data_IF_884996474408
#
_entry.id   IF_884996474408
#
_cell.length_a   1.000
_cell.length_b   1.000
_cell.length_c   1.000
_cell.angle_alpha   90.00
_cell.angle_beta   90.00
_cell.angle_gamma   90.00
#
_symmetry.space_group_name_H-M   'P 1'
#
loop_
_entity.id
_entity.type
_entity.pdbx_description
1 polymer ?
#
# COMPACT_ATOMS: atom_id res chain seq x y z
N UNK A 1 71.94 20.32 31.30
CA UNK A 1 73.14 19.53 31.27
C UNK A 1 72.56 18.66 29.81
N UNK A 2 73.09 19.75 28.88
CA UNK A 2 73.95 19.16 27.83
C UNK A 2 74.29 17.80 27.59
N UNK A 3 74.01 17.17 26.51
CA UNK A 3 74.46 18.10 25.43
C UNK A 3 74.01 17.09 23.92
N UNK A 4 74.56 17.50 23.02
CA UNK A 4 74.25 16.83 21.37
C UNK A 4 75.76 16.07 21.08
N UNK A 5 74.87 15.07 20.37
CA UNK A 5 76.44 14.89 19.21
C UNK A 5 75.48 14.49 18.03
N UNK A 6 76.09 15.19 17.09
CA UNK A 6 75.11 14.88 15.21
C UNK A 6 76.45 13.84 14.67
N UNK A 7 75.97 12.79 14.21
CA UNK A 7 76.87 12.24 13.36
C UNK A 7 75.57 11.75 11.88
N UNK A 8 76.52 12.28 11.01
CA UNK A 8 76.34 12.05 9.67
C UNK A 8 76.45 11.48 9.08
N UNK A 9 75.39 10.68 7.87
CA UNK A 9 75.50 9.51 7.17
C UNK A 9 74.47 9.99 5.65
N UNK A 10 75.13 10.44 4.82
CA UNK A 10 74.43 10.87 3.64
C UNK A 10 74.61 9.38 2.77
N UNK A 11 73.66 8.83 3.11
CA UNK A 11 73.26 7.98 1.61
C UNK A 11 72.86 8.61 0.11
N UNK A 12 73.15 8.81 -0.51
CA UNK A 12 72.86 9.47 -1.64
C UNK A 12 71.74 7.97 -2.47
N UNK A 13 70.73 8.69 -2.34
CA UNK A 13 69.60 7.94 -3.22
C UNK A 13 70.03 8.15 -4.80
N UNK A 14 70.88 7.58 -5.65
CA UNK A 14 70.60 7.97 -7.03
C UNK A 14 69.57 8.04 -7.72
N UNK A 15 68.76 9.10 -7.96
CA UNK A 15 67.59 9.41 -9.27
C UNK A 15 68.26 9.13 -10.20
N UNK A 16 67.51 7.71 -10.74
CA UNK A 16 67.98 6.98 -11.89
C UNK A 16 66.83 7.46 -13.00
N UNK A 17 66.86 8.92 -12.69
CA UNK A 17 65.12 9.62 -13.78
C UNK A 17 65.71 9.15 -15.36
N UNK A 18 64.71 8.65 -15.92
CA UNK A 18 65.34 8.07 -17.36
C UNK A 18 63.13 8.21 -17.86
N UNK A 19 63.53 9.42 -18.47
CA UNK A 19 61.78 9.97 -18.94
C UNK A 19 61.50 9.12 -19.71
N UNK A 20 60.08 8.50 -19.47
CA UNK A 20 58.98 8.27 -20.63
C UNK A 20 58.19 8.80 -20.42
N UNK A 21 58.06 10.24 -21.09
CA UNK A 21 56.97 11.44 -20.96
C UNK A 21 57.40 12.01 -22.35
N UNK A 22 57.49 10.70 -23.51
CA UNK A 22 57.16 11.28 -24.31
C UNK A 22 56.27 11.87 -24.98
N UNK A 23 55.66 13.03 -25.70
CA UNK A 23 55.17 13.13 -26.70
C UNK A 23 53.76 12.93 -27.06
N UNK A 24 52.60 13.27 -25.09
CA UNK A 24 51.22 13.50 -25.63
C UNK A 24 50.95 14.95 -25.88
N UNK A 25 50.96 15.40 -26.95
CA UNK A 25 50.82 16.69 -27.27
C UNK A 25 49.70 17.23 -26.15
N UNK A 26 49.46 18.91 -25.91
CA UNK A 26 47.98 19.27 -25.07
C UNK A 26 46.77 18.59 -25.63
N UNK A 27 46.05 18.75 -26.94
CA UNK A 27 45.14 18.21 -27.39
C UNK A 27 44.87 16.82 -27.00
N UNK A 28 45.54 15.76 -27.11
CA UNK A 28 45.69 14.22 -26.33
C UNK A 28 45.07 14.32 -25.28
N UNK A 29 46.19 15.10 -23.98
CA UNK A 29 45.45 15.21 -22.59
C UNK A 29 44.04 15.89 -22.34
N UNK A 30 43.88 16.94 -23.00
CA UNK A 30 42.10 17.70 -23.23
C UNK A 30 41.16 16.46 -24.07
N UNK A 31 41.91 15.26 -25.04
CA UNK A 31 40.54 14.44 -25.41
C UNK A 31 40.57 13.32 -23.98
N UNK A 32 41.80 12.85 -23.63
CA UNK A 32 41.55 11.79 -22.76
C UNK A 32 40.94 12.67 -21.05
N UNK A 33 40.89 13.63 -21.05
CA UNK A 33 39.92 14.73 -19.72
C UNK A 33 38.20 14.06 -20.17
N UNK A 34 38.45 14.87 -21.28
CA UNK A 34 37.07 14.53 -22.23
C UNK A 34 36.46 13.39 -21.95
N UNK A 35 37.12 12.29 -22.23
CA UNK A 35 36.68 10.83 -22.21
C UNK A 35 36.72 10.39 -21.04
N UNK A 36 37.47 10.67 -20.17
CA UNK A 36 37.02 10.27 -18.57
C UNK A 36 36.12 10.88 -18.19
N UNK A 37 35.68 12.68 -18.25
CA UNK A 37 34.22 13.54 -17.96
C UNK A 37 33.43 12.68 -18.46
N UNK A 38 33.24 12.45 -19.78
CA UNK A 38 32.16 11.43 -20.57
C UNK A 38 31.89 10.21 -20.01
N UNK A 39 33.17 9.54 -19.38
CA UNK A 39 32.55 8.32 -18.64
C UNK A 39 32.32 8.45 -17.62
N UNK A 40 32.31 9.17 -16.98
CA UNK A 40 32.03 10.00 -15.04
C UNK A 40 30.63 10.36 -15.58
N UNK A 41 30.45 10.99 -16.93
CA UNK A 41 29.13 11.64 -16.73
C UNK A 41 28.06 10.02 -17.12
N UNK A 42 28.46 9.43 -18.14
CA UNK A 42 27.60 7.65 -18.33
C UNK A 42 27.22 7.75 -16.52
N UNK A 43 28.36 7.16 -16.45
CA UNK A 43 28.55 6.17 -15.02
C UNK A 43 27.58 6.87 -13.86
N UNK A 44 27.26 8.14 -13.92
CA UNK A 44 26.59 9.42 -12.71
C UNK A 44 24.79 9.02 -13.36
N UNK A 45 25.08 9.07 -14.61
CA UNK A 45 23.22 8.38 -15.59
C UNK A 45 22.67 7.22 -15.36
N UNK A 46 24.00 6.50 -15.10
CA UNK A 46 23.42 5.27 -15.35
C UNK A 46 23.19 4.75 -13.38
N UNK A 47 23.86 5.43 -12.77
CA UNK A 47 23.43 5.07 -11.28
C UNK A 47 22.32 6.10 -10.54
N UNK A 48 21.83 7.49 -11.70
CA UNK A 48 20.69 7.82 -11.20
C UNK A 48 19.73 6.77 -11.58
N UNK A 49 19.55 6.44 -13.50
CA UNK A 49 18.47 5.69 -13.57
C UNK A 49 18.52 4.10 -12.76
N UNK A 50 19.18 3.83 -12.21
CA UNK A 50 19.51 2.45 -11.56
C UNK A 50 18.68 2.81 -9.92
N UNK A 51 18.91 4.03 -9.60
CA UNK A 51 18.65 4.63 -8.08
C UNK A 51 17.05 4.83 -8.49
N UNK A 52 16.55 5.26 -9.46
CA UNK A 52 15.26 6.04 -9.93
C UNK A 52 14.91 4.32 -10.03
N UNK A 53 14.94 3.60 -10.37
CA UNK A 53 14.03 1.86 -11.09
C UNK A 53 13.83 1.16 -9.64
N UNK A 54 14.97 1.38 -8.90
CA UNK A 54 14.72 0.51 -7.41
C UNK A 54 13.94 1.11 -6.56
N UNK A 55 13.65 2.80 -6.75
CA UNK A 55 12.41 3.51 -5.76
C UNK A 55 11.19 3.74 -6.54
N UNK A 56 11.13 3.02 -7.89
CA UNK A 56 10.05 3.02 -8.41
C UNK A 56 9.46 1.38 -7.94
N UNK A 57 10.10 0.03 -8.47
CA UNK A 57 9.81 -0.64 -7.68
C UNK A 57 9.83 -1.11 -6.57
N UNK A 58 10.04 -0.32 -5.74
CA UNK A 58 9.75 -0.31 -4.34
C UNK A 58 7.79 0.47 -3.66
N UNK A 59 8.07 1.32 -4.11
CA UNK A 59 6.91 2.14 -4.27
C UNK A 59 5.59 1.39 -4.59
N UNK A 60 6.05 0.68 -5.56
CA UNK A 60 4.71 -0.67 -6.61
C UNK A 60 4.41 -1.55 -5.48
N UNK A 61 5.72 -1.91 -5.21
CA UNK A 61 5.82 -2.99 -4.21
C UNK A 61 4.93 -2.89 -2.99
N UNK A 62 5.33 -1.52 -2.14
CA UNK A 62 4.62 -0.99 -1.07
C UNK A 62 3.23 -0.30 -1.62
N UNK A 63 2.87 -0.09 -2.68
CA UNK A 63 1.39 0.25 -3.36
C UNK A 63 0.47 -1.24 -2.84
N UNK A 64 1.13 -2.21 -3.81
CA UNK A 64 0.30 -3.44 -3.86
C UNK A 64 0.58 -4.15 -2.31
N UNK A 65 1.19 -4.13 -1.29
CA UNK A 65 0.80 -4.48 0.12
C UNK A 65 0.42 -3.94 0.90
N UNK A 66 0.03 -2.49 0.86
CA UNK A 66 -1.05 -1.65 1.22
C UNK A 66 -2.16 -1.80 0.80
N UNK A 67 -2.56 -2.13 -0.60
CA UNK A 67 -3.69 -2.26 -1.11
C UNK A 67 -4.66 -3.74 -0.38
N UNK A 68 -3.75 -4.46 0.28
CA UNK A 68 -4.41 -5.99 0.53
C UNK A 68 -4.15 -5.87 2.29
N UNK A 69 -3.19 -5.06 2.74
CA UNK A 69 -2.98 -5.36 4.09
C UNK A 69 -3.05 -4.09 5.01
N UNK A 70 -3.76 -3.20 4.26
CA UNK A 70 -3.19 -2.05 4.83
C UNK A 70 -2.18 -1.18 5.29
N UNK A 71 -2.11 0.20 5.39
CA UNK A 71 -0.57 0.81 6.09
C UNK A 71 -0.36 0.44 7.81
N UNK A 72 0.51 -0.95 8.15
CA UNK A 72 1.00 -1.17 9.02
C UNK A 72 1.84 -0.63 9.47
N UNK A 73 1.79 0.64 10.38
CA UNK A 73 2.51 1.57 10.98
C UNK A 73 2.14 2.31 11.68
N UNK A 74 1.56 2.42 13.28
CA UNK A 74 2.21 3.43 14.17
C UNK A 74 0.84 4.34 14.27
N UNK A 75 -0.15 4.69 13.50
CA UNK A 75 -1.12 5.56 13.28
C UNK A 75 -2.43 4.70 13.06
N UNK A 76 -2.78 4.15 14.56
CA UNK A 76 -4.40 3.75 14.70
C UNK A 76 -5.09 4.82 13.52
N UNK A 77 -6.05 4.40 12.77
CA UNK A 77 -7.12 4.76 12.17
C UNK A 77 -7.72 6.20 13.38
N UNK A 78 -7.78 7.05 13.40
CA UNK A 78 -8.55 7.84 14.66
C UNK A 78 -9.85 7.79 14.91
N UNK A 79 -10.14 7.21 15.57
CA UNK A 79 -11.26 6.46 16.06
C UNK A 79 -12.44 7.84 16.41
N UNK A 80 -12.94 8.59 15.90
CA UNK A 80 -13.94 9.67 16.06
C UNK A 80 -14.53 8.66 17.03
N UNK A 81 -15.02 9.22 18.27
CA UNK A 81 -16.45 8.75 18.86
C UNK A 81 -17.60 9.68 18.16
N UNK A 82 -17.92 9.28 16.97
CA UNK A 82 -19.11 9.81 16.13
C UNK A 82 -20.48 9.40 16.48
N UNK A 83 -21.27 10.37 17.03
CA UNK A 83 -22.35 10.28 17.10
C UNK A 83 -22.91 9.43 15.99
N UNK A 84 -24.12 8.66 16.31
CA UNK A 84 -24.76 7.49 15.60
C UNK A 84 -26.09 7.35 15.51
N UNK A 85 -26.36 7.38 13.97
CA UNK A 85 -27.51 7.91 13.59
C UNK A 85 -28.56 6.13 13.33
N UNK A 86 -29.31 5.66 13.65
CA UNK A 86 -30.19 4.20 13.86
C UNK A 86 -31.13 4.30 13.08
N UNK A 87 -31.47 5.32 12.08
CA UNK A 87 -32.31 5.91 11.60
C UNK A 87 -31.65 5.76 10.20
N UNK A 88 -32.31 4.86 9.12
CA UNK A 88 -31.96 5.20 7.58
C UNK A 88 -32.03 6.62 6.61
N UNK A 89 -31.37 7.08 5.88
CA UNK A 89 -30.97 8.44 5.64
C UNK A 89 -31.47 8.43 3.79
N UNK A 90 -32.06 9.11 3.46
CA UNK A 90 -32.69 9.16 1.84
C UNK A 90 -30.75 9.60 1.06
N UNK A 91 -30.35 8.80 0.22
CA UNK A 91 -28.87 8.69 -0.34
C UNK A 91 -29.13 10.01 -1.40
N UNK A 92 -30.46 10.95 -1.74
CA UNK A 92 -30.65 11.45 -2.70
C UNK A 92 -30.41 13.10 -1.97
N UNK A 93 -30.64 13.29 -0.79
CA UNK A 93 -30.41 14.25 -0.09
C UNK A 93 -28.79 14.92 0.38
N UNK A 94 -28.85 16.00 0.24
CA UNK A 94 -27.39 16.33 1.02
C UNK A 94 -27.45 15.88 2.29
N UNK A 95 -26.32 15.46 2.72
CA UNK A 95 -26.41 15.15 4.06
C UNK A 95 -26.74 15.73 5.52
N UNK A 96 -27.65 15.49 5.84
CA UNK A 96 -27.86 16.35 7.10
C UNK A 96 -26.83 17.34 7.45
N UNK A 97 -27.45 18.79 8.15
CA UNK A 97 -26.71 19.74 8.54
C UNK A 97 -26.51 19.41 10.06
N UNK A 98 -26.32 17.90 10.38
CA UNK A 98 -26.02 17.70 11.55
C UNK A 98 -24.53 18.13 11.55
N UNK A 99 -24.11 19.31 12.45
CA UNK A 99 -22.54 19.24 13.42
C UNK A 99 -22.05 18.06 13.99
N UNK A 100 -21.22 17.34 12.96
CA UNK A 100 -20.90 16.61 13.94
C UNK A 100 -19.07 17.22 14.50
N UNK A 101 -18.66 16.86 15.61
CA UNK A 101 -18.07 17.24 16.55
C UNK A 101 -17.02 16.10 16.91
N UNK A 102 -16.01 16.93 15.57
CA UNK A 102 -15.15 15.95 15.44
C UNK A 102 -13.74 16.03 16.60
N UNK A 103 -13.51 15.35 17.95
CA UNK A 103 -12.57 15.39 18.82
C UNK A 103 -11.51 14.13 18.22
N UNK A 104 -10.32 14.80 17.81
CA UNK A 104 -9.03 14.69 17.68
C UNK A 104 -8.36 13.87 18.78
N UNK A 105 -8.62 12.46 18.99
CA UNK A 105 -7.65 12.21 19.97
C UNK A 105 -6.38 11.83 19.38
N UNK A 106 -5.41 12.61 19.36
CA UNK A 106 -3.92 12.26 19.54
C UNK A 106 -3.25 12.73 20.66
N UNK A 107 -1.91 11.14 20.16
CA UNK A 107 -0.56 11.73 21.47
C UNK A 107 -0.24 12.49 20.80
N UNK A 108 0.21 13.35 21.35
CA UNK A 108 1.77 14.44 20.33
C UNK A 108 2.96 14.24 19.85
N UNK A 109 3.29 14.73 18.91
CA UNK A 109 5.05 14.97 18.42
C UNK A 109 5.72 14.38 19.33
N UNK A 110 6.68 13.57 18.78
CA UNK A 110 7.97 13.20 19.24
C UNK A 110 8.96 13.32 18.15
N UNK A 111 9.61 14.15 18.14
CA UNK A 111 10.87 14.27 17.71
C UNK A 111 11.67 13.43 16.78
N UNK A 112 12.22 13.64 16.00
CA UNK A 112 12.99 12.46 14.80
C UNK A 112 14.07 12.26 15.55
N UNK A 113 14.79 10.84 15.65
CA UNK A 113 15.61 10.41 16.07
C UNK A 113 16.94 10.88 14.93
N UNK A 114 18.08 11.58 15.64
CA UNK A 114 19.17 11.72 15.73
C UNK A 114 19.97 10.89 14.53
N UNK A 115 20.71 11.70 13.26
CA UNK A 115 22.10 10.59 12.86
C UNK A 115 23.23 10.18 13.41
N UNK A 116 23.05 8.94 13.64
CA UNK A 116 24.95 8.83 13.90
C UNK A 116 25.61 7.41 12.54
N UNK A 117 26.20 7.17 12.07
CA UNK A 117 27.02 6.57 10.57
C UNK A 117 27.38 5.26 11.34
N UNK A 118 27.02 4.33 10.18
CA UNK A 118 27.98 3.16 9.60
C UNK A 118 28.64 2.25 10.66
N UNK A 119 28.95 0.74 10.46
CA UNK A 119 29.64 0.49 10.48
C UNK A 119 29.70 -1.17 9.30
N UNK A 120 30.78 -1.48 8.61
CA UNK A 120 30.63 -2.33 7.08
C UNK A 120 31.02 -3.90 7.69
N UNK A 121 30.82 -4.47 6.82
CA UNK A 121 30.99 -5.77 6.32
C UNK A 121 30.38 -6.28 4.75
N UNK A 122 30.64 -6.08 4.07
CA UNK A 122 31.70 -7.10 2.43
C UNK A 122 31.40 -8.13 1.92
N UNK A 123 30.97 -8.04 1.07
CA UNK A 123 31.15 -9.54 -0.37
C UNK A 123 30.36 -10.43 -0.38
N UNK A 124 29.99 -11.42 -1.14
CA UNK A 124 30.54 -11.45 -2.58
C UNK A 124 29.26 -11.55 -3.77
N UNK A 125 29.45 -11.49 -5.02
CA UNK A 125 28.08 -11.80 -5.81
C UNK A 125 28.41 -13.11 -6.66
N UNK A 126 26.86 -13.69 -7.25
CA UNK A 126 26.99 -13.11 -8.77
C UNK A 126 25.83 -12.85 -9.59
N UNK A 127 26.32 -12.39 -10.96
CA UNK A 127 25.26 -13.15 -12.08
C UNK A 127 24.05 -12.24 -12.45
N UNK A 128 23.99 -11.93 -13.30
CA UNK A 128 22.85 -11.07 -14.02
C UNK A 128 21.81 -12.25 -14.75
N UNK A 129 20.59 -12.36 -15.30
CA UNK A 129 20.09 -13.31 -16.79
C UNK A 129 18.86 -12.07 -16.66
N UNK A 130 18.87 -11.29 -17.57
CA UNK A 130 17.93 -10.45 -18.40
C UNK A 130 17.36 -11.53 -19.43
N UNK A 131 16.01 -11.64 -19.11
CA UNK A 131 14.83 -12.36 -20.57
C UNK A 131 13.80 -11.42 -20.39
N UNK A 132 13.75 -10.61 -21.32
CA UNK A 132 12.36 -9.91 -22.29
C UNK A 132 12.04 -11.38 -22.98
N UNK A 133 11.04 -11.28 -22.80
CA UNK A 133 9.89 -10.68 -23.58
C UNK A 133 8.42 -12.05 -23.65
N UNK A 134 7.03 -11.51 -23.76
CA UNK A 134 5.75 -11.79 -23.98
C UNK A 134 5.20 -13.03 -23.25
N UNK A 135 4.27 -12.58 -22.71
CA UNK A 135 3.27 -13.61 -22.54
C UNK A 135 2.48 -12.41 -21.77
N UNK A 136 0.88 -12.62 -22.65
CA UNK A 136 -0.48 -11.83 -22.78
C UNK A 136 -1.31 -12.20 -21.26
N UNK A 137 -1.71 -11.22 -21.02
CA UNK A 137 -2.29 -11.41 -19.46
C UNK A 137 -1.35 -10.86 -17.86
N UNK A 138 -1.20 -10.47 -16.88
CA UNK A 138 -0.52 -9.60 -16.57
C UNK A 138 -0.06 -11.10 -15.79
N UNK A 139 0.74 -11.71 -15.71
CA UNK A 139 1.46 -12.75 -14.63
C UNK A 139 1.82 -11.69 -13.44
N UNK A 140 1.57 -11.77 -12.47
CA UNK A 140 1.78 -11.44 -11.33
C UNK A 140 3.16 -11.62 -11.26
N UNK A 141 3.84 -10.12 -11.31
CA UNK A 141 5.08 -9.93 -11.40
C UNK A 141 6.35 -10.90 -9.27
N UNK A 142 4.95 -10.59 -8.71
CA UNK A 142 5.52 -10.61 -7.63
C UNK A 142 5.12 -12.38 -7.08
N UNK A 143 4.69 -13.35 -8.55
CA UNK A 143 4.17 -14.70 -7.99
C UNK A 143 5.27 -15.87 -7.40
N UNK A 144 6.66 -14.93 -7.51
CA UNK A 144 7.90 -15.95 -7.16
C UNK A 144 8.75 -15.36 -5.82
N UNK A 145 7.88 -14.54 -5.36
CA UNK A 145 8.80 -13.81 -4.18
C UNK A 145 8.54 -14.68 -3.47
N UNK A 146 9.65 -14.56 -2.36
CA UNK A 146 9.99 -15.26 -1.06
C UNK A 146 10.33 -14.30 -0.34
N UNK A 147 9.69 -14.38 1.06
CA UNK A 147 10.80 -13.67 1.94
C UNK A 147 11.80 -14.51 2.74
N UNK A 148 12.50 -13.53 3.14
CA UNK A 148 14.01 -14.03 3.85
C UNK A 148 13.38 -14.67 5.25
N UNK A 149 14.20 -15.43 5.38
CA UNK A 149 13.93 -16.64 6.58
C UNK A 149 14.07 -15.93 7.89
N UNK A 150 14.71 -14.45 7.58
CA UNK A 150 14.91 -13.79 8.87
C UNK A 150 13.94 -12.44 8.81
N UNK A 151 13.14 -12.51 7.90
CA UNK A 151 11.69 -11.90 7.62
C UNK A 151 10.89 -11.42 9.00
N UNK A 152 10.93 -10.42 9.19
CA UNK A 152 9.46 -10.09 10.56
C UNK A 152 8.26 -10.84 9.88
N UNK A 153 7.38 -10.88 10.93
CA UNK A 153 5.47 -11.24 10.20
C UNK A 153 5.28 -10.21 9.47
N UNK A 154 5.41 -8.95 9.26
CA UNK A 154 4.72 -8.20 8.25
C UNK A 154 4.91 -8.57 7.12
N UNK A 155 6.77 -8.48 7.09
CA UNK A 155 7.24 -8.83 5.86
C UNK A 155 6.94 -10.32 5.09
N UNK A 156 6.64 -10.80 6.25
CA UNK A 156 6.16 -12.17 5.84
C UNK A 156 4.54 -12.11 5.05
N UNK A 157 3.86 -11.74 5.62
CA UNK A 157 2.32 -11.66 5.43
C UNK A 157 2.29 -10.78 4.21
N UNK A 158 3.22 -9.70 3.75
CA UNK A 158 3.17 -8.60 2.90
C UNK A 158 3.60 -9.55 1.41
N UNK A 159 4.56 -10.29 1.78
CA UNK A 159 5.06 -11.07 0.69
C UNK A 159 4.16 -12.03 0.04
N UNK A 160 3.63 -13.22 1.23
CA UNK A 160 2.56 -13.79 0.23
C UNK A 160 1.48 -12.98 0.39
N UNK A 161 0.72 -11.77 0.49
CA UNK A 161 -0.40 -11.34 -0.22
C UNK A 161 -0.17 -10.32 -1.45
N UNK A 162 0.98 -10.07 -1.90
CA UNK A 162 1.24 -10.05 -2.80
C UNK A 162 1.73 -11.29 -3.70
N UNK A 163 2.20 -12.00 -3.80
CA UNK A 163 2.82 -13.35 -4.27
C UNK A 163 1.10 -14.35 -4.91
N UNK A 164 0.43 -14.15 -3.99
CA UNK A 164 -0.69 -14.87 -3.94
C UNK A 164 -1.92 -13.87 -4.82
N UNK A 165 -2.19 -12.63 -4.91
CA UNK A 165 -3.38 -12.56 -5.22
C UNK A 165 -3.17 -11.20 -6.89
N UNK A 166 -4.06 -10.72 -7.12
CA UNK A 166 -3.89 -10.19 -8.62
C UNK A 166 -3.63 -8.68 -8.60
N UNK A 167 -3.09 -8.33 -9.66
CA UNK A 167 -2.05 -7.00 -9.71
C UNK A 167 -3.00 -6.05 -9.22
N UNK A 168 -2.76 -5.30 -8.23
CA UNK A 168 -3.94 -4.28 -7.84
C UNK A 168 -3.48 -2.65 -9.05
N UNK A 169 -4.27 -2.60 -9.52
CA UNK A 169 -4.03 -1.24 -10.75
C UNK A 169 -4.23 -0.08 -9.84
N UNK A 170 -3.97 1.45 -10.93
CA UNK A 170 -3.90 2.60 -10.03
C UNK A 170 -5.35 2.91 -9.26
N UNK A 171 -5.06 3.75 -8.18
CA UNK A 171 -7.00 4.25 -7.67
C UNK A 171 -7.79 4.40 -8.77
N UNK A 172 -8.60 4.60 -8.44
CA UNK A 172 -9.98 5.12 -9.48
C UNK A 172 -10.14 6.26 -8.67
N UNK A 173 -10.36 7.16 -10.10
CA UNK A 173 -10.41 8.80 -9.33
C UNK A 173 -11.94 9.34 -9.94
N UNK A 174 -12.45 8.41 -10.45
CA UNK A 174 -13.84 8.95 -10.76
C UNK A 174 -14.73 8.29 -10.04
N UNK A 175 -16.37 9.02 -9.90
CA UNK A 175 -17.07 8.34 -8.66
C UNK A 175 -17.48 7.29 -9.05
N UNK A 176 -18.38 6.56 -8.01
CA UNK A 176 -18.96 5.04 -7.91
C UNK A 176 -20.31 5.03 -9.63
N UNK A 177 -20.42 4.40 -9.67
CA UNK A 177 -21.96 3.22 -10.34
C UNK A 177 -22.65 3.26 -9.86
N UNK A 178 -24.31 2.72 -10.45
CA UNK A 178 -25.57 2.63 -10.28
C UNK A 178 -25.07 0.92 -9.04
N UNK A 179 -24.43 0.21 -9.33
CA UNK A 179 -24.22 -0.89 -8.35
C UNK A 179 -23.61 -0.41 -7.45
N UNK A 180 -23.17 0.40 -7.01
CA UNK A 180 -22.60 0.95 -5.62
C UNK A 180 -23.54 1.66 -5.15
N UNK A 181 -24.61 2.31 -5.88
CA UNK A 181 -25.79 3.11 -5.04
C UNK A 181 -26.78 2.22 -4.65
N UNK A 182 -26.93 0.96 -5.85
CA UNK A 182 -28.08 0.05 -4.88
C UNK A 182 -27.42 -0.30 -3.38
N UNK A 183 -26.12 -0.97 -3.75
CA UNK A 183 -25.85 -1.78 -2.59
C UNK A 183 -25.68 -0.58 -1.53
N UNK A 184 -25.28 0.48 -1.28
CA UNK A 184 -25.57 1.78 -0.57
C UNK A 184 -27.24 1.76 -0.12
N UNK A 185 -28.42 1.64 -1.22
CA UNK A 185 -29.49 1.63 -0.40
C UNK A 185 -30.35 0.46 0.19
N UNK A 186 -29.38 -0.83 0.00
CA UNK A 186 -29.81 -2.05 0.76
C UNK A 186 -29.44 -2.42 1.77
N UNK A 187 -27.96 -2.04 1.77
CA UNK A 187 -27.30 -1.84 2.92
C UNK A 187 -28.32 -0.54 4.24
N UNK A 188 -28.41 0.74 4.03
CA UNK A 188 -29.15 1.50 4.65
C UNK A 188 -30.71 0.85 5.13
N UNK A 189 -31.14 0.32 4.13
CA UNK A 189 -32.26 0.00 4.52
C UNK A 189 -32.50 -1.38 5.46
N UNK A 190 -31.09 -1.68 5.92
CA UNK A 190 -30.73 -2.34 7.34
C UNK A 190 -30.20 -1.27 8.79
N UNK A 191 -30.54 -0.34 8.99
CA UNK A 191 -30.14 0.21 9.79
C UNK A 191 -31.28 0.26 11.19
N UNK A 192 -30.90 0.00 12.04
CA UNK A 192 -31.83 -0.06 13.45
C UNK A 192 -31.27 -2.06 13.19
N UNK A 193 -31.53 -2.67 12.70
CA UNK A 193 -30.83 -4.57 12.79
C UNK A 193 -29.88 -4.37 13.74
N UNK A 194 -29.93 -5.55 14.99
CA UNK A 194 -28.53 -6.09 15.51
C UNK A 194 -27.12 -6.05 14.60
N UNK A 195 -25.96 -5.46 15.02
CA UNK A 195 -24.80 -5.61 15.03
C UNK A 195 -24.36 -7.09 15.72
N UNK A 196 -23.96 -8.21 14.96
CA UNK A 196 -23.14 -9.34 15.70
C UNK A 196 -22.01 -9.65 14.57
N UNK A 197 -21.29 -10.61 15.39
CA UNK A 197 -19.82 -11.13 14.78
C UNK A 197 -20.08 -12.20 13.82
N UNK A 198 -21.26 -12.68 13.59
CA UNK A 198 -21.18 -13.81 12.14
C UNK A 198 -22.46 -13.81 11.42
N UNK A 199 -23.55 -13.09 11.81
CA UNK A 199 -24.90 -13.07 11.61
C UNK A 199 -25.42 -13.03 9.95
N UNK A 200 -26.17 -13.16 9.62
CA UNK A 200 -26.51 -12.73 8.06
C UNK A 200 -26.00 -13.38 7.17
N UNK A 201 -26.34 -13.02 5.60
CA UNK A 201 -25.84 -14.23 4.46
C UNK A 201 -26.50 -13.18 3.51
N UNK A 202 -25.47 -13.66 2.31
CA UNK A 202 -26.56 -13.33 0.86
C UNK A 202 -27.85 -13.20 1.27
N UNK A 203 -28.54 -13.88 1.62
CA UNK A 203 -30.23 -14.48 1.17
C UNK A 203 -30.72 -12.87 2.10
N UNK A 204 -30.14 -12.29 2.77
CA UNK A 204 -30.75 -11.42 4.03
C UNK A 204 -30.39 -11.40 5.58
N UNK A 205 -30.43 -11.26 6.72
CA UNK A 205 -30.42 -11.21 7.94
C UNK A 205 -30.96 -12.52 8.66
N UNK A 206 -29.78 -12.81 9.78
CA UNK A 206 -30.32 -14.02 10.39
C UNK A 206 -30.64 -12.88 11.38
N UNK A 207 -31.87 -13.91 12.51
CA UNK A 207 -32.10 -13.44 14.05
C UNK A 207 -31.85 -11.85 14.06
N UNK A 208 -32.39 -11.06 12.62
CA UNK A 208 -32.78 -9.61 12.55
C UNK A 208 -30.97 -9.16 12.99
N UNK A 209 -30.12 -9.53 12.25
CA UNK A 209 -29.03 -9.24 12.36
C UNK A 209 -28.06 -9.28 11.39
N UNK A 210 -26.70 -8.43 11.26
CA UNK A 210 -25.58 -8.42 10.40
C UNK A 210 -24.55 -8.68 11.07
N UNK A 211 -23.39 -9.30 10.81
CA UNK A 211 -22.03 -9.05 11.21
C UNK A 211 -21.93 -8.40 9.76
N UNK A 212 -20.70 -6.96 10.34
CA UNK A 212 -20.05 -6.30 8.94
C UNK A 212 -19.44 -6.89 7.99
N UNK A 213 -19.12 -8.37 7.96
CA UNK A 213 -18.55 -8.57 6.69
C UNK A 213 -20.31 -9.19 5.66
N UNK A 214 -20.88 -9.62 6.90
CA UNK A 214 -22.02 -10.30 5.89
C UNK A 214 -22.81 -9.28 5.92
N UNK A 215 -23.16 -7.74 6.00
CA UNK A 215 -23.77 -6.56 5.61
C UNK A 215 -23.40 -6.44 4.22
N UNK A 216 -22.49 -6.29 4.05
CA UNK A 216 -21.15 -5.82 2.64
C UNK A 216 -21.54 -6.89 1.81
N UNK A 217 -21.47 -8.32 2.19
CA UNK A 217 -21.62 -9.49 1.32
C UNK A 217 -23.12 -9.24 0.99
N UNK A 218 -23.82 -8.97 1.68
CA UNK A 218 -25.45 -8.98 1.63
C UNK A 218 -26.25 -7.96 0.13
N UNK A 219 -25.17 -6.47 0.26
CA UNK A 219 -25.43 -5.62 -0.14
C UNK A 219 -24.91 -5.47 -1.40
N UNK A 220 -23.93 -6.50 -2.07
CA UNK A 220 -23.24 -6.44 -2.71
C UNK A 220 -23.93 -7.58 -3.44
N UNK A 221 -24.46 -8.44 -2.80
CA UNK A 221 -25.12 -9.59 -3.50
C UNK A 221 -26.42 -9.79 -4.55
N UNK A 222 -26.92 -9.12 -3.66
CA UNK A 222 -28.28 -8.75 -3.71
C UNK A 222 -28.52 -7.22 -4.95
N UNK A 223 -27.20 -6.20 -4.74
CA UNK A 223 -27.39 -5.17 -5.95
C UNK A 223 -26.98 -5.49 -7.11
N UNK A 224 -26.36 -6.74 -6.97
CA UNK A 224 -26.01 -7.49 -8.63
C UNK A 224 -26.54 -8.87 -8.94
N UNK A 225 -27.60 -8.83 -8.07
CA UNK A 225 -27.90 -10.38 -8.45
C UNK A 225 -27.50 -11.67 -8.27
N UNK A 226 -26.28 -11.37 -7.78
CA UNK A 226 -25.50 -12.94 -7.46
C UNK A 226 -23.92 -12.42 -8.49
N UNK A 227 -24.10 -11.56 -9.13
CA UNK A 227 -22.51 -11.03 -9.92
C UNK A 227 -21.30 -10.86 -9.40
N UNK A 228 -21.63 -10.33 -8.44
CA UNK A 228 -20.27 -9.80 -6.86
C UNK A 228 -20.91 -10.50 -6.01
N UNK A 229 -19.70 -11.53 -5.49
CA UNK A 229 -20.33 -12.61 -4.08
C UNK A 229 -18.76 -11.98 -3.40
N UNK A 230 -18.57 -11.23 -2.60
CA UNK A 230 -18.17 -10.94 -1.75
C UNK A 230 -16.90 -12.04 -0.85
N UNK A 231 -16.27 -12.83 -0.52
CA UNK A 231 -15.69 -13.41 0.42
C UNK A 231 -16.95 -13.20 1.95
N UNK A 232 -16.76 -14.05 2.66
CA UNK A 232 -17.20 -14.34 4.03
C UNK A 232 -16.32 -13.54 5.07
N UNK A 233 -15.21 -13.62 5.11
CA UNK A 233 -14.03 -12.74 5.67
C UNK A 233 -13.63 -11.37 5.28
N UNK A 234 -14.02 -10.64 6.33
CA UNK A 234 -13.14 -9.13 6.13
C UNK A 234 -11.98 -8.85 5.45
N UNK A 235 -11.24 -9.34 5.94
CA UNK A 235 -9.26 -9.77 6.04
C UNK A 235 -9.47 -10.41 4.28
N UNK A 236 -11.10 -11.48 3.85
CA UNK A 236 -10.14 -11.35 2.24
C UNK A 236 -11.19 -10.28 1.11
N UNK A 237 -12.18 -9.98 1.67
CA UNK A 237 -13.48 -9.04 1.20
C UNK A 237 -12.15 -7.66 0.82
N UNK A 238 -10.95 -7.44 1.24
CA UNK A 238 -10.32 -6.36 0.84
C UNK A 238 -9.62 -6.60 -0.74
N UNK A 239 -9.12 -8.05 -1.00
CA UNK A 239 -8.71 -8.37 -1.85
C UNK A 239 -9.84 -8.31 -3.02
N UNK A 240 -11.00 -7.70 -3.04
CA UNK A 240 -11.77 -7.43 -4.17
C UNK A 240 -12.28 -6.27 -4.76
N UNK A 241 -12.11 -6.50 -5.91
CA UNK A 241 -12.60 -4.91 -6.71
C UNK A 241 -10.94 -4.05 -6.96
N UNK A 242 -11.23 -2.73 -6.81
CA UNK A 242 -10.63 -2.11 -7.18
C UNK A 242 -10.02 -0.60 -6.29
N UNK A 243 -9.06 -0.13 -5.59
CA UNK A 243 -8.51 0.60 -5.42
C UNK A 243 -8.97 1.92 -5.58
N UNK A 244 -9.85 2.95 -4.31
CA UNK A 244 -10.45 4.15 -4.59
C UNK A 244 -9.69 5.10 -4.39
N UNK A 245 -9.08 5.87 -4.68
CA UNK A 245 -8.73 7.52 -4.18
C UNK A 245 -9.81 7.91 -3.32
N UNK A 246 -8.94 8.02 -1.78
CA UNK A 246 -10.02 8.96 -1.10
C UNK A 246 -10.76 10.29 -1.46
N UNK A 247 -10.91 10.79 -2.32
CA UNK A 247 -11.11 11.94 -2.95
C UNK A 247 -12.15 11.58 -3.93
N UNK A 248 -12.45 10.24 -4.41
CA UNK A 248 -13.16 9.58 -5.15
C UNK A 248 -14.27 8.73 -4.50
N UNK A 249 -14.29 8.87 -3.00
CA UNK A 249 -15.27 7.84 -2.23
C UNK A 249 -16.93 7.86 -3.16
N UNK A 250 -17.50 7.07 -3.24
CA UNK A 250 -18.78 6.92 -3.87
C UNK A 250 -19.51 6.19 -3.04
N UNK A 251 -21.02 6.24 -2.62
CA UNK A 251 -22.02 5.35 -2.43
C UNK A 251 -21.95 3.95 -3.23
N UNK A 252 -21.22 2.61 -1.94
CA UNK A 252 -21.34 1.63 -2.33
C UNK A 252 -19.60 1.39 -1.97
N UNK A 253 -18.96 2.17 -2.17
CA UNK A 253 -17.42 1.98 -1.69
C UNK A 253 -16.94 1.18 -0.34
N UNK A 254 -16.50 0.10 -0.11
CA UNK A 254 -16.18 -0.59 1.11
C UNK A 254 -14.89 0.33 1.40
N UNK A 255 -15.00 1.02 2.93
CA UNK A 255 -13.63 1.26 3.90
C UNK A 255 -13.50 0.67 4.45
N UNK A 256 -12.61 -0.01 4.53
CA UNK A 256 -11.55 -1.00 5.41
C UNK A 256 -10.65 -0.35 6.49
N UNK A 257 -11.15 -0.27 7.85
CA UNK A 257 -10.07 -0.01 8.26
C UNK A 257 -9.64 -1.34 9.87
N UNK A 258 -8.62 -0.42 11.31
CA UNK A 258 -8.65 -1.06 12.19
C UNK A 258 -7.90 -2.72 11.40
N UNK A 259 -6.48 -1.64 10.98
CA UNK A 259 -5.60 -3.18 10.62
C UNK A 259 -4.61 -3.67 11.37
N UNK A 260 -4.82 -4.78 11.54
CA UNK A 260 -3.53 -5.78 11.99
C UNK A 260 -2.32 -5.79 11.42
N UNK A 261 -1.10 -6.20 12.00
CA UNK A 261 0.11 -6.49 11.40
C UNK A 261 -0.01 -7.52 10.32
N UNK A 262 -0.32 -8.71 10.89
CA UNK A 262 -0.50 -9.83 10.48
C UNK A 262 -1.91 -10.42 9.69
N UNK A 263 -3.06 -9.60 9.82
CA UNK A 263 -4.55 -10.15 9.59
C UNK A 263 -4.87 -9.30 8.56
N UNK A 264 -4.24 -8.24 8.47
CA UNK A 264 -5.00 -6.87 7.30
C UNK A 264 -6.13 -6.18 8.43
N UNK A 265 -7.34 -5.77 7.36
CA UNK A 265 -8.30 -4.92 8.21
C UNK A 265 -9.61 -5.86 8.75
N UNK A 266 -9.51 -5.79 10.12
CA UNK A 266 -10.64 -6.07 10.82
C UNK A 266 -12.24 -5.71 10.91
N UNK A 267 -12.00 -4.26 10.22
CA UNK A 267 -13.56 -3.42 10.38
C UNK A 267 -13.95 -3.24 8.93
N UNK A 268 -14.75 -3.42 8.21
CA UNK A 268 -15.32 -2.25 7.40
C UNK A 268 -16.97 -2.12 7.37
N UNK A 269 -16.67 -0.67 6.53
CA UNK A 269 -18.05 0.07 6.45
C UNK A 269 -18.56 0.39 5.15
N UNK A 270 -19.92 0.57 4.62
CA UNK A 270 -19.99 0.84 3.51
C UNK A 270 -20.62 2.30 3.38
N UNK A 271 -19.99 2.66 2.21
CA UNK A 271 -20.17 4.44 2.00
C UNK A 271 -21.23 4.53 1.58
N UNK A 272 -22.00 4.89 1.81
CA UNK A 272 -23.18 5.94 1.86
C UNK A 272 -23.23 7.43 1.02
N UNK A 273 -22.21 8.49 1.52
CA UNK A 273 -21.43 9.65 0.98
C UNK A 273 -19.89 9.48 1.11
N UNK A 274 -19.42 10.59 0.75
CA UNK A 274 -17.96 10.38 0.86
C UNK A 274 -17.54 10.83 2.48
N UNK A 275 -18.72 10.92 2.91
CA UNK A 275 -18.45 10.81 4.42
C UNK A 275 -19.30 10.17 5.51
N UNK A 276 -20.19 9.31 4.83
CA UNK A 276 -20.79 8.88 6.21
C UNK A 276 -21.12 7.34 5.16
N UNK A 277 -20.64 6.27 6.09
CA UNK A 277 -21.07 4.82 5.77
C UNK A 277 -22.19 4.66 6.77
N UNK A 278 -22.49 2.95 6.21
CA UNK A 278 -22.93 1.98 7.35
C UNK A 278 -22.47 1.33 8.26
N UNK A 279 -22.72 1.36 9.46
CA UNK A 279 -21.29 0.93 10.67
C UNK A 279 -22.02 0.13 11.17
N UNK A 280 -21.68 -1.53 11.12
CA UNK A 280 -22.51 -2.36 11.82
C UNK A 280 -21.09 -3.12 12.35
N UNK A 281 -20.10 -2.23 12.95
CA UNK A 281 -18.65 -3.25 13.57
C UNK A 281 -18.42 -2.95 15.20
N UNK A 282 -19.60 -2.13 16.10
CA UNK A 282 -20.04 -2.17 17.26
C UNK A 282 -20.74 -3.23 17.74
N UNK A 283 -20.63 -4.91 18.34
CA UNK A 283 -21.29 -5.58 18.43
C UNK A 283 -22.35 -5.34 19.50
N UNK A 284 -23.23 -6.20 19.34
CA UNK A 284 -24.67 -6.39 20.21
C UNK A 284 -25.03 -4.76 20.06
N UNK A 285 -24.75 -3.60 19.04
CA UNK A 285 -25.73 -2.24 18.92
C UNK A 285 -26.18 -2.48 17.38
N UNK A 286 -27.63 -1.54 17.71
CA UNK A 286 -28.02 -1.21 15.84
C UNK A 286 -27.04 -0.60 15.21
N UNK A 287 -27.52 -1.64 13.66
CA UNK A 287 -26.57 -0.86 12.77
C UNK A 287 -27.02 0.57 12.60
N UNK A 288 -25.84 1.57 12.24
CA UNK A 288 -26.38 2.92 12.36
C UNK A 288 -25.64 3.47 10.67
N UNK A 289 -25.65 4.68 10.83
CA UNK A 289 -25.11 5.44 10.08
C UNK A 289 -23.70 5.99 10.87
N UNK A 290 -22.95 6.11 10.70
CA UNK A 290 -21.56 6.75 11.08
C UNK A 290 -20.61 7.22 10.16
N UNK A 291 -20.17 8.39 10.69
CA UNK A 291 -18.92 8.83 10.04
C UNK A 291 -17.71 7.87 9.58
N UNK A 292 -17.18 8.09 7.85
CA UNK A 292 -16.17 7.21 7.57
C UNK A 292 -14.76 7.46 8.54
N UNK A 293 -14.60 6.36 8.75
CA UNK A 293 -12.99 6.51 9.66
C UNK A 293 -11.86 7.15 8.72
N UNK A 294 -11.02 8.20 8.89
CA UNK A 294 -10.16 8.80 8.13
C UNK A 294 -8.78 8.21 8.78
N UNK A 295 -7.36 8.44 7.97
CA UNK A 295 -6.08 7.87 8.32
C UNK A 295 -6.10 7.07 7.54
N UNK A 296 -5.50 5.89 8.56
CA UNK A 296 -5.41 4.45 7.71
C UNK A 296 -6.95 3.77 7.44
N UNK A 297 -6.98 3.84 6.12
CA UNK A 297 -7.82 3.49 5.72
C UNK A 297 -7.71 2.90 4.21
N UNK A 298 -8.33 1.54 3.47
CA UNK A 298 -8.29 1.65 2.31
C UNK A 298 -9.36 1.11 1.66
N UNK A 299 -9.92 1.96 0.79
CA UNK A 299 -11.23 1.69 0.23
C UNK A 299 -10.92 1.17 -1.12
N UNK A 300 -11.79 0.00 -1.68
CA UNK A 300 -12.29 -0.40 -2.18
C UNK A 300 -13.97 -0.43 -2.99
N UNK A 301 -13.52 -0.48 -4.43
CA UNK A 301 -14.88 -0.46 -5.25
C UNK A 301 -14.95 -2.11 -6.01
N UNK A 302 -16.02 -3.01 -5.08
CA UNK A 302 -16.62 -4.41 -5.63
C UNK A 302 -16.88 -3.98 -7.03
N UNK A 303 -16.16 -5.10 -7.85
CA UNK A 303 -16.60 -5.57 -9.30
C UNK A 303 -16.17 -6.59 -9.42
N UNK A 304 -17.56 -7.34 -10.78
CA UNK A 304 -17.60 -8.60 -11.42
C UNK A 304 -16.04 -8.99 -11.80
N UNK A 305 -15.90 -9.69 -10.91
CA UNK A 305 -14.28 -10.32 -11.61
C UNK A 305 -15.02 -11.08 -13.05
N UNK A 306 -14.64 -10.34 -14.46
CA UNK A 306 -14.57 -11.04 -15.56
C UNK A 306 -13.44 -12.07 -15.56
N UNK A 307 -14.30 -13.21 -15.50
CA UNK A 307 -13.41 -14.60 -15.51
C UNK A 307 -12.45 -14.56 -16.42
N UNK A 308 -11.30 -14.67 -16.55
CA UNK A 308 -10.38 -14.95 -17.27
C UNK A 308 -11.12 -15.90 -18.15
N UNK A 309 -11.90 -15.91 -19.11
CA UNK A 309 -12.42 -16.64 -20.26
C UNK A 309 -11.34 -17.91 -20.33
N UNK A 310 -11.95 -19.09 -19.41
CA UNK A 310 -11.59 -20.24 -19.56
C UNK A 310 -11.62 -21.11 -21.21
N UNK A 311 -10.56 -21.26 -22.31
CA UNK A 311 -10.95 -21.72 -23.28
C UNK A 311 -11.45 -23.20 -22.69
N UNK A 312 -12.83 -23.37 -23.14
CA UNK A 312 -13.55 -24.89 -22.58
C UNK A 312 -12.69 -26.12 -23.94
N UNK A 313 -12.02 -27.05 -23.56
CA UNK A 313 -11.34 -27.74 -24.47
C UNK A 313 -12.29 -28.47 -25.35
#
# INVERSE_FOLDING_TARGET
MLGAVAVQGARKVAASGSAAVGAMGWPVILAIVAIVAMLALVLLVTAIVALSRMSDQRSNFSYQCESRLGYSVGNTASFEVVPRLVTSVSLDQAPPTTTWETTLLQPATTTPPTTTPASTSSTAPPTTTATSTNSTSPTNPYATLTAPPTADAKTTACADAVRTGDVVKAPLKTPGDDTGRRAAALANDQVGQMATASDGSTAGPTNNAFSAANLVRYAYYQATRGEITLPKDVTQQIDTGDRVDPAAISPGDLVFFNFTPDHGPTAVMLAITPTLGIDATTLNQPIAIGVLPTGNVIIKRPRAHTNQEVPTP
#
